data_IF_711565735520
#
_entry.id   IF_711565735520
#
_cell.length_a   1.000
_cell.length_b   1.000
_cell.length_c   1.000
_cell.angle_alpha   90.00
_cell.angle_beta   90.00
_cell.angle_gamma   90.00
#
_symmetry.space_group_name_H-M   'P 1'
#
loop_
_entity.id
_entity.type
_entity.pdbx_description
1 polymer ?
#
# COMPACT_ATOMS: atom_id res chain seq x y z
N UNK A 1 3.43 -29.96 49.26
CA UNK A 1 3.61 -29.91 47.82
C UNK A 1 3.20 -28.04 47.94
N UNK A 2 4.83 -27.63 47.64
CA UNK A 2 5.31 -26.35 47.57
C UNK A 2 5.25 -25.80 46.09
N UNK A 3 3.94 -25.30 46.21
CA UNK A 3 4.18 -24.07 44.73
C UNK A 3 5.31 -22.87 44.71
N UNK A 4 5.93 -23.23 43.99
CA UNK A 4 7.13 -22.49 43.47
C UNK A 4 6.78 -20.92 43.27
N UNK A 5 6.51 -19.82 43.70
CA UNK A 5 5.87 -18.53 43.69
C UNK A 5 7.36 -17.99 42.57
N UNK A 6 7.04 -17.67 41.12
CA UNK A 6 7.39 -17.11 40.42
C UNK A 6 7.34 -16.20 40.47
N UNK A 7 9.07 -15.19 40.61
CA UNK A 7 9.05 -14.01 40.86
C UNK A 7 8.77 -12.98 40.43
N UNK A 8 8.10 -12.06 40.72
CA UNK A 8 7.23 -11.46 39.91
C UNK A 8 8.56 -10.38 39.29
N UNK A 9 7.94 -10.51 37.82
CA UNK A 9 8.61 -9.48 36.83
C UNK A 9 8.42 -7.94 37.76
N UNK A 10 9.74 -7.74 37.71
CA UNK A 10 9.83 -5.87 37.97
C UNK A 10 9.73 -4.84 36.59
N UNK A 11 8.16 -4.68 36.52
CA UNK A 11 8.24 -4.00 35.08
C UNK A 11 9.18 -2.89 35.15
N UNK A 12 9.83 -2.01 36.00
CA UNK A 12 10.97 -1.13 35.72
C UNK A 12 12.23 -1.71 35.53
N UNK A 13 12.21 -2.98 35.69
CA UNK A 13 14.03 -3.24 35.71
C UNK A 13 13.78 -3.58 34.05
N UNK A 14 12.55 -4.24 33.54
CA UNK A 14 12.12 -4.58 32.17
C UNK A 14 12.10 -2.94 31.28
N UNK A 15 11.27 -2.36 31.63
CA UNK A 15 11.00 -0.67 30.67
C UNK A 15 12.87 -0.19 30.99
N UNK A 16 13.50 -0.48 31.98
CA UNK A 16 15.19 0.00 31.80
C UNK A 16 15.67 -0.97 31.29
N UNK A 17 15.71 -2.22 30.83
CA UNK A 17 16.03 -3.17 29.55
C UNK A 17 16.08 -2.63 28.60
N UNK A 18 14.64 -1.90 28.53
CA UNK A 18 14.13 -2.19 27.34
C UNK A 18 14.63 -0.50 26.49
N UNK A 19 14.52 0.28 27.81
CA UNK A 19 14.80 1.86 27.31
C UNK A 19 16.77 2.11 26.98
N UNK A 20 17.46 0.55 27.29
CA UNK A 20 18.61 0.46 26.83
C UNK A 20 19.17 0.02 26.11
N UNK A 21 18.30 -0.20 24.58
CA UNK A 21 18.15 -0.35 23.55
C UNK A 21 17.89 0.92 22.49
N UNK A 22 19.25 1.81 22.83
CA UNK A 22 19.59 2.40 22.05
C UNK A 22 19.22 1.95 21.05
N UNK A 23 18.10 2.30 19.92
CA UNK A 23 18.25 2.27 18.84
C UNK A 23 19.45 2.70 18.14
N UNK A 24 20.85 2.63 17.87
CA UNK A 24 21.43 3.31 17.14
C UNK A 24 20.75 3.45 15.36
N UNK A 25 20.99 4.54 15.21
CA UNK A 25 19.98 5.13 13.97
C UNK A 25 20.94 4.80 13.26
N UNK A 26 20.69 4.03 11.95
CA UNK A 26 21.70 3.32 11.26
C UNK A 26 22.52 3.92 11.07
N UNK A 27 24.02 4.12 10.71
CA UNK A 27 25.15 4.90 10.80
C UNK A 27 25.30 4.90 8.73
N UNK A 28 24.34 5.72 8.75
CA UNK A 28 24.82 6.25 7.32
C UNK A 28 23.29 6.89 7.04
N UNK A 29 23.02 8.13 7.32
CA UNK A 29 22.31 9.17 6.33
C UNK A 29 23.37 9.90 5.82
N UNK A 30 23.61 9.69 4.66
CA UNK A 30 24.14 10.56 4.25
C UNK A 30 23.57 11.93 3.15
N UNK A 31 22.43 11.54 3.25
CA UNK A 31 21.34 12.61 3.02
C UNK A 31 20.44 13.61 3.60
N UNK A 32 20.59 14.30 4.06
CA UNK A 32 20.03 15.25 4.90
C UNK A 32 18.80 15.09 4.51
N UNK A 33 18.36 15.07 5.76
CA UNK A 33 16.79 14.92 6.59
C UNK A 33 15.44 15.85 5.47
N UNK A 34 14.92 15.31 5.16
CA UNK A 34 13.73 16.59 4.29
C UNK A 34 13.03 17.25 5.21
N UNK A 35 13.29 18.05 5.05
CA UNK A 35 12.53 19.76 6.04
C UNK A 35 11.08 19.85 5.79
N UNK A 36 10.48 19.12 4.74
CA UNK A 36 8.47 19.06 4.77
C UNK A 36 8.83 17.57 3.75
N UNK A 37 7.18 16.88 4.44
CA UNK A 37 6.88 15.75 4.15
C UNK A 37 5.78 15.84 4.05
N UNK A 38 4.75 15.52 3.12
CA UNK A 38 3.56 15.09 1.96
C UNK A 38 3.46 13.55 2.20
N UNK A 39 2.15 13.61 2.93
CA UNK A 39 1.67 12.26 3.68
C UNK A 39 0.24 12.28 2.86
N UNK A 40 0.08 11.52 2.12
CA UNK A 40 -0.96 11.08 1.38
C UNK A 40 -1.67 9.55 2.32
N UNK A 41 -2.85 10.25 2.88
CA UNK A 41 -3.82 10.13 3.56
C UNK A 41 -4.65 8.48 3.24
N UNK A 42 -5.41 8.09 4.23
CA UNK A 42 -5.94 7.19 3.72
C UNK A 42 -7.63 6.86 2.80
N UNK A 43 -7.74 8.33 2.47
CA UNK A 43 -8.78 8.60 1.88
C UNK A 43 -10.82 7.80 2.71
N UNK A 44 -11.05 7.66 1.65
CA UNK A 44 -12.42 6.88 1.85
C UNK A 44 -12.09 5.05 1.63
N UNK A 45 -11.81 4.62 3.07
CA UNK A 45 -11.34 3.38 3.08
C UNK A 45 -12.71 2.12 3.75
N UNK A 46 -13.09 1.08 3.39
CA UNK A 46 -13.68 0.22 3.66
C UNK A 46 -13.80 0.25 5.24
N UNK A 47 -14.46 -0.05 6.47
CA UNK A 47 -14.41 -0.63 7.79
C UNK A 47 -12.94 -1.42 8.01
N UNK A 48 -12.82 -2.39 7.74
CA UNK A 48 -11.72 -3.14 7.90
C UNK A 48 -10.65 -2.42 8.34
N UNK A 49 -10.27 -1.48 7.18
CA UNK A 49 -9.07 -0.83 6.21
C UNK A 49 -8.36 0.22 7.31
N UNK A 50 -9.64 0.98 7.41
CA UNK A 50 -9.68 2.28 7.71
C UNK A 50 -8.71 2.19 9.09
N UNK A 51 -8.95 1.62 9.93
CA UNK A 51 -8.35 1.25 11.38
C UNK A 51 -6.67 1.12 11.51
N UNK A 52 -6.42 0.15 10.63
CA UNK A 52 -4.82 -0.08 10.08
C UNK A 52 -3.94 1.20 9.68
N UNK A 53 -4.60 2.07 8.56
CA UNK A 53 -4.13 3.20 7.69
C UNK A 53 -4.39 4.49 8.38
N UNK A 54 -5.54 4.55 9.34
CA UNK A 54 -5.48 5.63 10.05
C UNK A 54 -4.55 5.30 11.75
N UNK A 55 -4.19 4.36 12.15
CA UNK A 55 -3.18 4.17 12.84
C UNK A 55 -1.57 4.62 12.37
N UNK A 56 -1.13 3.53 11.21
CA UNK A 56 -0.47 4.19 10.48
C UNK A 56 0.32 5.08 10.12
N UNK A 57 -0.80 6.00 9.35
CA UNK A 57 -0.41 7.30 9.15
C UNK A 57 -0.26 8.25 10.19
N UNK A 58 -1.06 7.79 11.25
CA UNK A 58 -0.79 9.14 12.69
C UNK A 58 0.30 8.61 13.17
N UNK A 59 0.87 7.58 13.28
CA UNK A 59 2.47 7.43 13.70
C UNK A 59 3.23 7.84 12.91
N UNK A 60 3.07 7.69 11.59
CA UNK A 60 4.18 8.29 10.71
C UNK A 60 4.32 9.89 11.22
N UNK A 61 2.90 10.56 10.89
CA UNK A 61 3.15 12.17 11.41
C UNK A 61 3.56 12.19 12.56
N UNK A 62 3.11 11.46 13.49
CA UNK A 62 4.11 11.88 14.79
C UNK A 62 5.50 11.84 14.69
N UNK A 63 5.99 10.32 14.26
CA UNK A 63 7.60 10.32 14.09
C UNK A 63 8.13 11.80 13.47
N UNK A 64 7.83 11.58 12.53
CA UNK A 64 8.26 13.32 11.72
C UNK A 64 8.04 14.35 12.67
N UNK A 65 7.11 14.85 13.14
CA UNK A 65 7.38 15.70 14.05
C UNK A 65 7.87 16.07 15.26
N UNK A 66 8.29 13.90 15.70
CA UNK A 66 9.51 14.15 16.71
C UNK A 66 10.53 14.22 16.32
N UNK A 67 10.68 14.06 15.22
CA UNK A 67 12.14 14.52 13.96
C UNK A 67 12.05 16.03 13.47
N UNK A 68 11.30 16.67 14.15
CA UNK A 68 11.41 18.08 13.90
C UNK A 68 10.81 18.18 11.94
N UNK A 69 10.44 17.57 11.18
CA UNK A 69 9.98 17.55 9.72
C UNK A 69 8.18 17.94 9.88
N UNK A 70 8.72 18.97 9.55
CA UNK A 70 7.32 19.49 8.88
C UNK A 70 5.94 18.48 8.02
N UNK A 71 5.25 18.43 8.70
CA UNK A 71 3.72 17.75 8.08
C UNK A 71 3.07 18.41 7.13
N UNK A 72 2.33 17.56 6.15
CA UNK A 72 1.66 18.24 5.46
C UNK A 72 0.90 16.91 5.04
N UNK A 73 -0.43 16.60 5.70
CA UNK A 73 -0.99 15.79 5.05
C UNK A 73 -2.57 16.10 4.41
N UNK A 74 -2.50 14.99 3.00
CA UNK A 74 -3.86 15.24 2.00
C UNK A 74 -5.09 14.33 2.70
N UNK A 75 -6.03 14.19 3.08
CA UNK A 75 -6.93 12.89 2.90
C UNK A 75 -8.30 13.49 3.23
N UNK A 76 -9.33 13.06 2.05
CA UNK A 76 -10.33 13.68 2.30
C UNK A 76 -11.46 13.04 3.35
N UNK A 77 -11.22 12.41 4.10
CA UNK A 77 -11.83 12.08 5.66
C UNK A 77 -11.45 13.02 6.54
N UNK A 78 -12.65 13.24 7.23
CA UNK A 78 -13.00 14.25 7.88
C UNK A 78 -13.14 13.80 9.47
N UNK A 79 -12.95 12.34 9.33
CA UNK A 79 -13.69 12.14 10.17
C UNK A 79 -12.43 10.68 10.56
N UNK A 80 -11.18 10.62 10.19
CA UNK A 80 -9.91 10.31 10.71
C UNK A 80 -9.48 10.67 11.65
N UNK A 81 -8.49 9.80 12.62
CA UNK A 81 -7.76 10.13 13.65
C UNK A 81 -6.22 11.17 12.59
N UNK A 82 -6.32 10.56 11.55
CA UNK A 82 -5.22 11.05 10.69
C UNK A 82 -5.57 12.83 10.57
N UNK A 83 -6.58 13.06 10.07
CA UNK A 83 -6.82 15.11 10.41
C UNK A 83 -7.34 15.38 11.37
N UNK A 84 -6.96 14.70 12.84
CA UNK A 84 -7.23 15.50 13.96
C UNK A 84 -6.46 16.69 14.17
N UNK A 85 -7.01 17.64 14.76
CA UNK A 85 -6.20 18.51 14.70
C UNK A 85 -5.15 18.79 15.38
N UNK A 86 -4.09 19.36 15.12
CA UNK A 86 -2.79 19.75 16.12
C UNK A 86 -2.12 18.51 15.83
N UNK A 87 -2.22 17.06 15.30
CA UNK A 87 -1.50 16.22 14.38
C UNK A 87 -0.31 16.49 13.57
N UNK A 88 -1.17 16.61 12.28
CA UNK A 88 -0.07 17.59 11.46
C UNK A 88 -0.06 18.99 11.71
N UNK A 89 1.18 19.61 10.78
CA UNK A 89 1.32 20.39 10.78
C UNK A 89 0.01 21.42 10.04
N UNK A 90 -0.32 20.82 8.41
CA UNK A 90 -1.48 21.17 7.91
C UNK A 90 -2.25 20.05 6.77
N UNK A 91 -3.67 20.22 7.11
CA UNK A 91 -4.12 19.33 6.58
C UNK A 91 -4.73 19.87 5.38
N UNK A 92 -5.19 19.15 4.19
CA UNK A 92 -5.82 19.47 3.32
C UNK A 92 -6.86 18.25 2.82
N UNK A 93 -8.37 18.85 2.70
CA UNK A 93 -9.66 17.86 3.05
C UNK A 93 -9.90 17.70 1.78
N UNK A 94 -9.24 17.17 0.38
CA UNK A 94 -9.16 16.66 -1.03
C UNK A 94 -9.08 15.78 -1.32
N UNK A 95 -9.64 15.38 -2.51
CA UNK A 95 -9.42 14.39 -3.26
C UNK A 95 -7.97 13.57 -3.04
N UNK A 96 -8.05 11.76 -3.45
CA UNK A 96 -6.76 11.78 -3.39
C UNK A 96 -6.88 11.68 -5.26
N UNK A 97 -6.86 12.31 -6.11
CA UNK A 97 -6.66 12.22 -7.31
C UNK A 97 -5.17 13.33 -7.66
N UNK A 98 -4.43 12.66 -8.74
CA UNK A 98 -3.40 13.46 -9.20
C UNK A 98 -3.46 14.92 -9.31
N UNK A 99 -4.42 15.30 -9.79
CA UNK A 99 -5.07 16.69 -10.09
C UNK A 99 -4.57 17.81 -8.50
N UNK A 100 -4.89 16.69 -7.65
CA UNK A 100 -5.27 18.12 -6.55
C UNK A 100 -4.20 17.40 -5.74
N UNK A 101 -3.47 16.69 -5.97
CA UNK A 101 -2.22 16.08 -5.34
C UNK A 101 -1.26 17.17 -5.77
N UNK A 102 -1.01 17.05 -7.33
CA UNK A 102 0.00 18.30 -7.82
C UNK A 102 -0.21 19.22 -7.42
N UNK A 103 -1.31 19.92 -7.27
CA UNK A 103 -1.92 21.36 -6.63
C UNK A 103 -1.33 21.60 -5.08
N UNK A 104 -1.03 20.59 -4.42
CA UNK A 104 -0.93 20.54 -2.75
C UNK A 104 0.62 20.53 -2.65
N UNK A 105 1.01 19.59 -4.06
CA UNK A 105 3.00 19.39 -4.10
C UNK A 105 3.20 20.62 -4.77
N UNK A 106 2.55 21.52 -5.22
CA UNK A 106 3.22 22.56 -6.16
C UNK A 106 3.31 24.06 -5.15
N UNK A 107 2.51 23.78 -4.41
CA UNK A 107 1.93 24.89 -2.99
C UNK A 107 2.62 24.97 -1.86
N UNK A 108 3.01 23.45 -1.58
CA UNK A 108 3.51 23.55 -0.26
C UNK A 108 5.28 22.78 -0.79
N UNK A 109 5.40 23.04 -1.75
CA UNK A 109 6.67 22.51 -2.16
C UNK A 109 7.19 21.56 -1.20
N UNK A 110 6.93 20.05 -0.48
CA UNK A 110 7.23 19.01 0.43
C UNK A 110 8.87 18.80 -0.50
N UNK A 111 9.93 18.03 0.24
CA UNK A 111 10.58 17.80 -0.12
C UNK A 111 10.68 15.93 -0.41
N UNK A 112 9.75 15.41 0.35
CA UNK A 112 9.72 14.24 0.61
C UNK A 112 7.92 14.13 0.20
N UNK A 113 7.83 13.08 0.07
CA UNK A 113 5.99 12.02 -0.04
C UNK A 113 6.44 10.81 0.49
N UNK A 114 5.33 10.24 1.11
CA UNK A 114 5.14 9.15 1.56
C UNK A 114 3.55 8.72 1.40
N UNK A 115 3.94 7.64 0.30
CA UNK A 115 2.74 7.01 -0.37
C UNK A 115 1.98 5.89 0.25
N UNK A 116 2.69 5.00 1.30
CA UNK A 116 2.00 3.97 1.96
C UNK A 116 1.36 3.76 2.53
N UNK A 117 0.87 5.03 2.85
CA UNK A 117 -0.41 5.34 4.35
C UNK A 117 -1.62 5.75 3.65
N UNK A 118 -1.73 5.62 2.71
CA UNK A 118 -3.07 6.04 1.48
C UNK A 118 -3.59 4.55 1.17
N UNK A 119 -3.23 3.43 1.63
CA UNK A 119 -4.14 2.52 0.89
C UNK A 119 -3.57 2.15 -0.13
N UNK A 120 -4.65 1.57 -1.43
CA UNK A 120 -4.12 1.43 -2.79
C UNK A 120 -4.56 2.77 -3.36
N UNK A 121 -5.37 3.83 -3.13
CA UNK A 121 -5.76 4.65 -3.30
C UNK A 121 -4.43 5.67 -3.75
N UNK A 122 -4.02 5.58 -2.29
CA UNK A 122 -2.56 6.52 -2.53
C UNK A 122 -1.44 5.83 -3.36
N UNK A 123 -1.12 4.74 -3.48
CA UNK A 123 -0.06 3.98 -3.98
C UNK A 123 -0.66 4.33 -5.67
N UNK A 124 -1.71 4.17 -5.97
CA UNK A 124 -2.21 4.39 -7.30
C UNK A 124 -1.91 6.17 -7.67
N UNK A 125 -2.56 6.79 -7.13
CA UNK A 125 -2.10 8.25 -6.85
C UNK A 125 -0.46 8.23 -6.95
N UNK A 126 0.11 7.64 -6.57
CA UNK A 126 1.59 8.06 -6.19
C UNK A 126 2.05 7.47 -8.07
N UNK A 127 1.69 6.42 -7.84
CA UNK A 127 2.01 6.08 -9.37
C UNK A 127 1.64 6.51 -10.82
N UNK A 128 1.18 7.10 -10.66
CA UNK A 128 0.20 8.46 -12.02
C UNK A 128 0.75 9.59 -11.38
N UNK A 129 1.19 10.65 -10.76
CA UNK A 129 2.32 11.12 -10.48
C UNK A 129 3.57 10.88 -10.96
N UNK A 130 4.01 9.60 -10.59
CA UNK A 130 5.87 9.36 -11.47
C UNK A 130 5.32 9.49 -12.64
N UNK A 131 4.02 9.00 -13.22
CA UNK A 131 4.02 8.66 -14.81
C UNK A 131 4.37 10.08 -15.07
N UNK A 132 3.54 11.04 -14.52
CA UNK A 132 3.18 12.37 -15.14
C UNK A 132 4.36 12.70 -15.04
N UNK A 133 5.10 12.84 -14.04
CA UNK A 133 6.74 13.08 -13.93
C UNK A 133 6.91 14.53 -12.85
N UNK A 134 5.73 14.45 -11.88
CA UNK A 134 5.11 15.49 -10.99
C UNK A 134 6.53 15.43 -9.84
N UNK A 135 6.84 14.27 -9.26
CA UNK A 135 7.64 14.55 -8.01
C UNK A 135 9.02 15.45 -8.92
N UNK A 136 9.62 14.68 -10.24
CA UNK A 136 10.35 15.46 -10.41
C UNK A 136 10.51 16.89 -10.79
N UNK A 137 9.45 17.12 -11.31
CA UNK A 137 9.05 18.36 -11.73
C UNK A 137 9.04 19.78 -10.31
N UNK A 138 8.75 18.84 -9.35
CA UNK A 138 8.49 20.15 -7.74
C UNK A 138 10.16 19.57 -6.88
N UNK A 139 10.89 18.24 -7.43
CA UNK A 139 12.20 17.97 -6.85
C UNK A 139 11.37 17.54 -5.77
N UNK A 140 10.67 16.43 -5.32
CA UNK A 140 9.98 15.80 -4.15
C UNK A 140 10.40 14.41 -4.27
N UNK A 141 10.92 13.99 -3.30
CA UNK A 141 11.51 12.42 -3.25
C UNK A 141 10.18 11.28 -2.52
N UNK A 142 9.79 10.49 -3.63
CA UNK A 142 9.24 9.24 -2.49
C UNK A 142 10.33 8.72 -1.74
N UNK A 143 9.56 8.91 -0.18
CA UNK A 143 10.02 8.39 0.76
C UNK A 143 9.22 6.82 0.90
N UNK A 144 10.82 5.94 2.09
CA UNK A 144 10.15 5.20 2.11
C UNK A 144 10.26 3.58 1.17
N UNK A 145 9.18 3.00 0.87
CA UNK A 145 9.13 2.05 -0.46
C UNK A 145 9.36 2.99 -2.03
N UNK A 146 10.49 2.59 -2.78
CA UNK A 146 10.65 3.13 -3.89
C UNK A 146 9.65 2.54 -4.69
N UNK A 147 9.29 3.47 -5.93
CA UNK A 147 8.22 3.08 -6.56
C UNK A 147 8.04 2.07 -7.60
N UNK A 148 9.65 2.20 -7.85
CA UNK A 148 9.65 0.66 -8.57
C UNK A 148 9.24 -0.32 -8.17
N UNK A 149 9.52 -0.79 -7.01
CA UNK A 149 9.08 -1.80 -5.83
C UNK A 149 7.46 -1.59 -5.61
N UNK A 150 6.93 -0.58 -5.74
CA UNK A 150 5.18 0.01 -5.52
C UNK A 150 4.96 -1.11 -6.98
N UNK A 151 5.34 -0.54 -8.21
CA UNK A 151 5.10 -1.11 -9.75
C UNK A 151 4.78 -2.35 -9.55
N UNK A 152 5.95 -2.67 -9.10
CA UNK A 152 6.49 -4.17 -9.30
C UNK A 152 5.59 -5.25 -8.79
N UNK A 153 5.34 -4.88 -7.14
CA UNK A 153 4.54 -5.60 -6.59
C UNK A 153 2.92 -5.62 -7.17
N UNK A 154 2.82 -4.14 -7.29
CA UNK A 154 1.41 -3.82 -7.83
C UNK A 154 0.92 -5.03 -8.99
N UNK A 155 1.77 -5.17 -10.07
CA UNK A 155 1.06 -5.67 -11.24
C UNK A 155 2.18 -6.93 -11.30
N UNK A 156 0.17 -7.96 -11.29
CA UNK A 156 0.88 -9.30 -11.06
C UNK A 156 1.65 -9.87 -12.16
N UNK A 157 2.21 -9.68 -13.33
CA UNK A 157 2.90 -10.00 -14.04
C UNK A 157 4.09 -9.71 -13.85
N UNK A 158 4.24 -8.37 -13.46
CA UNK A 158 5.71 -8.03 -12.99
C UNK A 158 6.44 -8.85 -11.87
N UNK A 159 5.60 -8.94 -10.98
CA UNK A 159 5.77 -9.38 -9.67
C UNK A 159 5.80 -10.90 -9.65
N UNK A 160 5.29 -11.87 -10.69
CA UNK A 160 5.72 -12.93 -11.35
C UNK A 160 6.98 -13.42 -11.55
N UNK A 161 7.11 -12.18 -12.76
CA UNK A 161 8.74 -12.42 -13.23
C UNK A 161 9.91 -11.59 -12.60
N UNK A 162 9.38 -11.09 -11.59
CA UNK A 162 10.84 -11.08 -10.15
C UNK A 162 10.64 -12.02 -9.58
N UNK A 163 9.38 -12.35 -9.37
CA UNK A 163 9.59 -13.55 -8.58
C UNK A 163 10.32 -15.00 -8.77
N UNK A 164 10.17 -15.07 -10.15
CA UNK A 164 10.84 -16.20 -10.98
C UNK A 164 12.29 -15.75 -11.10
N UNK A 165 13.34 -14.52 -11.42
CA UNK A 165 14.34 -14.22 -11.45
C UNK A 165 15.23 -14.48 -10.37
N UNK A 166 14.30 -14.44 -9.17
CA UNK A 166 14.89 -14.96 -7.92
C UNK A 166 15.61 -16.61 -7.56
N UNK A 167 14.42 -17.16 -8.55
CA UNK A 167 14.69 -18.36 -8.79
C UNK A 167 13.49 -19.48 -7.77
N UNK A 168 12.58 -18.17 -7.36
CA UNK A 168 11.43 -18.88 -6.71
C UNK A 168 9.97 -18.89 -7.87
N UNK A 169 8.79 -19.29 -7.35
CA UNK A 169 7.88 -20.16 -7.98
C UNK A 169 6.41 -19.51 -7.17
N UNK A 170 5.51 -18.98 -8.38
CA UNK A 170 4.67 -18.63 -8.28
C UNK A 170 3.56 -19.50 -8.86
N UNK A 171 2.24 -19.52 -8.45
CA UNK A 171 1.39 -20.43 -8.91
C UNK A 171 1.30 -19.87 -10.31
N UNK A 172 0.99 -20.55 -11.63
CA UNK A 172 1.12 -20.83 -13.08
C UNK A 172 0.09 -19.84 -12.74
N UNK A 173 0.25 -18.64 -13.80
CA UNK A 173 -1.06 -17.77 -14.46
C UNK A 173 -1.06 -17.04 -15.97
N UNK A 174 -1.99 -16.31 -15.99
CA UNK A 174 -1.76 -15.86 -17.13
C UNK A 174 -2.95 -14.59 -16.97
N UNK A 175 -2.61 -13.43 -18.12
CA UNK A 175 -3.88 -12.12 -17.80
C UNK A 175 -4.22 -12.50 -18.98
N UNK A 176 -5.68 -11.76 -18.39
CA UNK A 176 -6.59 -11.49 -19.67
C UNK A 176 -7.43 -10.16 -19.36
N UNK A 177 -7.87 -10.16 -20.71
CA UNK A 177 -8.40 -8.76 -20.46
C UNK A 177 -9.56 -8.68 -21.38
N UNK A 178 -10.33 -10.02 -21.78
CA UNK A 178 -10.92 -9.93 -22.54
C UNK A 178 -11.86 -11.44 -21.94
N UNK A 179 -13.02 -12.35 -21.84
CA UNK A 179 -13.94 -13.14 -21.49
C UNK A 179 -13.44 -14.19 -22.12
N UNK A 180 -12.94 -14.27 -23.75
CA UNK A 180 -12.51 -15.00 -24.73
C UNK A 180 -10.72 -15.56 -23.77
N UNK A 181 -10.41 -14.51 -23.74
CA UNK A 181 -8.50 -14.76 -23.44
C UNK A 181 -8.72 -15.52 -22.00
N UNK A 182 -10.07 -14.87 -21.11
CA UNK A 182 -9.83 -15.85 -19.88
C UNK A 182 -9.65 -17.27 -19.52
N UNK A 183 -11.01 -17.39 -21.17
CA UNK A 183 -11.33 -19.17 -21.54
C UNK A 183 -10.61 -19.31 -21.60
N UNK A 184 -9.16 -18.94 -22.74
CA UNK A 184 -8.67 -19.60 -23.30
C UNK A 184 -7.41 -20.06 -22.52
N UNK A 185 -7.07 -18.96 -21.39
CA UNK A 185 -6.15 -18.93 -20.48
C UNK A 185 -6.53 -20.39 -19.34
N UNK A 186 -7.68 -20.44 -18.40
CA UNK A 186 -8.24 -21.23 -17.81
C UNK A 186 -7.88 -22.57 -18.90
N UNK A 187 -8.43 -22.63 -20.08
CA UNK A 187 -7.73 -24.56 -20.98
C UNK A 187 -6.62 -24.59 -20.29
N UNK A 188 -5.32 -23.49 -20.66
CA UNK A 188 -4.52 -24.05 -20.99
C UNK A 188 -3.80 -24.27 -19.45
N UNK A 189 -4.12 -23.63 -18.69
CA UNK A 189 -3.49 -23.90 -17.00
C UNK A 189 -4.24 -25.11 -16.20
N UNK A 190 -5.37 -25.64 -16.69
CA UNK A 190 -6.51 -26.60 -16.39
C UNK A 190 -7.24 -26.27 -14.98
N UNK A 191 -8.24 -26.73 -15.10
CA UNK A 191 -9.77 -26.38 -14.18
C UNK A 191 -9.00 -27.05 -13.10
N UNK A 192 -9.36 -26.73 -11.84
CA UNK A 192 -9.98 -25.80 -11.30
C UNK A 192 -9.19 -24.57 -11.91
N UNK A 193 -9.63 -23.24 -11.85
CA UNK A 193 -8.59 -22.27 -11.75
C UNK A 193 -9.13 -20.87 -10.73
N UNK A 194 -8.48 -19.70 -10.26
CA UNK A 194 -9.03 -18.61 -9.87
C UNK A 194 -8.58 -17.79 -10.75
N UNK A 195 -10.09 -17.26 -10.66
CA UNK A 195 -9.83 -15.51 -11.35
C UNK A 195 -9.99 -14.63 -10.29
N UNK A 196 -9.09 -13.60 -10.78
CA UNK A 196 -8.63 -12.23 -9.54
C UNK A 196 -8.90 -11.08 -10.88
N UNK A 197 -9.79 -10.28 -10.22
CA UNK A 197 -9.63 -8.88 -10.62
C UNK A 197 -8.48 -8.40 -10.72
N UNK A 198 -7.36 -7.82 -11.74
CA UNK A 198 -6.00 -6.57 -11.57
C UNK A 198 -6.61 -5.51 -10.72
N UNK A 199 -5.39 -4.91 -9.52
CA UNK A 199 -5.94 -3.83 -8.80
C UNK A 199 -6.96 -4.14 -7.97
N UNK A 200 -8.27 -4.93 -7.63
CA UNK A 200 -9.04 -5.20 -6.73
C UNK A 200 -8.33 -5.54 -5.48
N UNK A 201 -8.75 -4.72 -4.78
CA UNK A 201 -9.19 -5.18 -2.92
C UNK A 201 -10.35 -5.57 -2.35
N UNK A 202 -10.43 -6.61 -1.36
CA UNK A 202 -11.14 -7.01 -1.20
C UNK A 202 -12.23 -8.26 -1.90
N UNK A 203 -11.87 -8.34 -2.56
CA UNK A 203 -11.89 -9.64 -3.03
C UNK A 203 -13.32 -10.03 -4.07
N UNK A 204 -13.88 -8.42 -4.02
CA UNK A 204 -14.98 -8.28 -5.38
C UNK A 204 -14.09 -8.81 -6.99
N UNK A 205 -15.03 -9.14 -7.72
CA UNK A 205 -14.67 -9.61 -9.35
C UNK A 205 -13.53 -11.06 -8.49
N UNK A 206 -13.41 -11.57 -7.49
CA UNK A 206 -12.54 -13.03 -7.33
C UNK A 206 -13.23 -14.08 -7.07
N UNK A 207 -13.20 -15.27 -7.57
CA UNK A 207 -13.32 -16.54 -7.18
C UNK A 207 -12.55 -18.03 -7.73
N UNK A 208 -13.76 -18.92 -7.48
CA UNK A 208 -12.37 -20.24 -7.81
C UNK A 208 -13.40 -20.61 -9.21
N UNK A 209 -13.21 -21.17 -9.83
CA UNK A 209 -13.71 -21.86 -10.98
C UNK A 209 -13.83 -22.65 -11.20
N UNK A 210 -14.62 -24.22 -11.09
CA UNK A 210 -14.21 -25.57 -11.68
C UNK A 210 -14.51 -25.79 -13.28
N UNK A 211 -15.63 -24.71 -13.64
CA UNK A 211 -16.69 -25.14 -14.73
C UNK A 211 -15.79 -23.93 -15.48
N UNK A 212 -16.09 -24.10 -17.00
CA UNK A 212 -16.45 -23.47 -18.34
C UNK A 212 -17.13 -22.01 -17.83
N UNK A 213 -18.35 -22.39 -17.89
CA UNK A 213 -19.58 -21.21 -16.90
C UNK A 213 -19.57 -20.57 -15.96
N UNK A 214 -18.66 -21.54 -14.88
CA UNK A 214 -18.51 -20.41 -13.70
C UNK A 214 -17.26 -19.54 -13.77
N UNK A 215 -16.37 -20.04 -14.91
CA UNK A 215 -15.44 -19.03 -14.64
C UNK A 215 -15.97 -17.43 -16.19
N UNK A 216 -16.82 -17.91 -17.14
CA UNK A 216 -17.66 -16.60 -17.41
C UNK A 216 -18.34 -15.69 -16.42
N UNK A 217 -18.74 -16.42 -16.00
CA UNK A 217 -19.96 -15.84 -14.90
C UNK A 217 -19.09 -14.91 -14.53
N UNK A 218 -17.74 -14.94 -13.34
CA UNK A 218 -16.76 -14.62 -12.43
C UNK A 218 -16.00 -13.49 -13.47
N UNK A 219 -15.28 -13.98 -15.09
CA UNK A 219 -14.85 -12.91 -15.93
C UNK A 219 -16.02 -11.80 -16.31
N UNK A 220 -17.29 -12.04 -17.11
CA UNK A 220 -18.03 -10.86 -16.98
C UNK A 220 -17.77 -9.85 -15.48
N UNK A 221 -18.58 -10.64 -14.44
CA UNK A 221 -18.55 -9.43 -13.31
C UNK A 221 -16.60 -8.88 -13.08
N UNK A 222 -15.81 -9.21 -13.07
CA UNK A 222 -14.74 -8.69 -13.20
C UNK A 222 -14.53 -7.55 -14.08
N UNK A 223 -14.26 -8.21 -15.17
CA UNK A 223 -14.14 -7.14 -16.12
C UNK A 223 -15.49 -5.50 -16.91
N UNK A 224 -16.35 -5.62 -15.86
CA UNK A 224 -16.93 -5.01 -15.61
C UNK A 224 -16.35 -3.90 -14.82
N UNK A 225 -15.91 -4.09 -13.72
CA UNK A 225 -14.89 -3.07 -13.06
C UNK A 225 -13.54 -3.29 -13.11
N UNK A 226 -12.93 -3.57 -13.93
CA UNK A 226 -11.45 -3.94 -13.84
C UNK A 226 -11.21 -3.77 -15.39
N UNK A 227 -10.13 -3.47 -16.09
CA UNK A 227 -9.33 -3.63 -17.34
C UNK A 227 -8.69 -4.84 -17.85
N UNK A 228 -8.55 -5.93 -16.52
CA UNK A 228 -7.61 -6.97 -16.53
C UNK A 228 -8.07 -8.42 -15.77
N UNK A 229 -8.30 -9.55 -16.01
CA UNK A 229 -8.63 -10.37 -15.13
C UNK A 229 -6.84 -11.29 -14.75
N UNK A 230 -6.53 -11.62 -14.11
CA UNK A 230 -5.80 -12.89 -13.92
C UNK A 230 -6.48 -14.49 -13.37
N UNK A 231 -5.83 -14.85 -14.15
CA UNK A 231 -6.67 -16.52 -14.47
C UNK A 231 -5.10 -17.29 -13.32
N UNK A 232 -5.07 -17.72 -12.21
CA UNK A 232 -4.00 -18.43 -11.39
C UNK A 232 -5.10 -20.41 -11.61
N UNK A 233 -3.55 -20.81 -12.26
CA UNK A 233 -4.10 -22.14 -11.47
C UNK A 233 -4.40 -22.34 -10.06
N UNK A 234 -5.50 -22.94 -9.88
CA UNK A 234 -5.54 -23.44 -8.21
C UNK A 234 -4.57 -24.61 -7.75
N UNK A 235 -4.20 -24.29 -7.08
CA UNK A 235 -3.17 -25.23 -5.86
C UNK A 235 -3.60 -26.44 -5.17
N UNK A 236 -5.61 -26.47 -4.80
CA UNK A 236 -5.69 -26.94 -4.02
C UNK A 236 -6.46 -27.85 -5.04
#
# INVERSE_FOLDING_TARGET
EAVKKTPAINIKDLMTQTLKYKVEPPLNTSSPLPKKVLIIGSGGLSIGQAGEFDYSGSQAIKALKEASIQTVLINPNIATVQTSKGLADKVYFLPLVPEYVEQVICSERPSGVLLTFGGQTGLNCGVELEKRGVFKKYNCKILGTPIEAIIDTEDRKAFSERIAAIGEKVAPSMAAHSVQEALDAAEQLGYPVMARAAFSLGGLGSGFANTVEELKSLALQALAHSSQLIIDKSLK
#
